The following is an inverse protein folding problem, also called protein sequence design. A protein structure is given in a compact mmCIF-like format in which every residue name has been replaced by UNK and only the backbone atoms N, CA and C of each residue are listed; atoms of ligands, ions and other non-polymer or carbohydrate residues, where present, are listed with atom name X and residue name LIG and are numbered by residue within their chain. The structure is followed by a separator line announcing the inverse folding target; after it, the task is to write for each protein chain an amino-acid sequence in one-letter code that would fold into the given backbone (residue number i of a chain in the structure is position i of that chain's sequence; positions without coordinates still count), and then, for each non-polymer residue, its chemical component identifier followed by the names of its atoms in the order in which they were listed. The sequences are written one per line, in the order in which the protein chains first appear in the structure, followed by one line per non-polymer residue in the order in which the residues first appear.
data_IF_640621862510
#
_entry.id   IF_640621862510
#
_cell.length_a   1.000
_cell.length_b   1.000
_cell.length_c   1.000
_cell.angle_alpha   90.00
_cell.angle_beta   90.00
_cell.angle_gamma   90.00
#
_symmetry.space_group_name_H-M   'P 1'
#
loop_
_entity.id
_entity.type
_entity.pdbx_description
1 polymer ?
#
# COMPACT_ATOMS: atom_id res chain seq x y z
N UNK A 1 5.82 -17.03 -2.28
CA UNK A 1 5.19 -17.66 -2.72
C UNK A 1 4.38 -16.70 -2.51
N UNK A 2 2.74 -16.04 -3.35
CA UNK A 2 1.73 -15.55 -3.17
C UNK A 2 0.76 -15.89 -1.82
N UNK A 3 0.28 -14.75 -0.64
CA UNK A 3 -0.47 -15.42 -0.01
C UNK A 3 -1.66 -16.18 -0.51
N UNK A 4 -2.27 -16.99 0.22
CA UNK A 4 -3.86 -17.11 -0.25
C UNK A 4 -5.05 -17.23 1.04
N UNK A 5 -6.10 -17.65 0.61
CA UNK A 5 -7.10 -17.48 1.32
C UNK A 5 -6.81 -18.91 1.86
N UNK A 6 -7.30 -19.05 3.18
CA UNK A 6 -8.14 -20.40 3.95
C UNK A 6 -9.25 -19.99 4.90
N UNK A 7 -10.00 -21.32 4.94
CA UNK A 7 -11.17 -20.88 5.57
C UNK A 7 -10.84 -22.39 6.55
N UNK A 8 -11.30 -22.04 7.88
CA UNK A 8 -11.65 -22.77 9.31
C UNK A 8 -11.78 -24.19 8.68
N UNK A 9 -11.84 -25.77 9.19
CA UNK A 9 -12.64 -26.24 9.13
C UNK A 9 -13.26 -27.23 10.02
N UNK A 10 -14.64 -27.77 9.93
CA UNK A 10 -15.89 -27.72 10.66
C UNK A 10 -16.55 -26.60 11.60
N UNK A 11 -16.38 -25.78 11.44
CA UNK A 11 -16.80 -25.01 12.23
C UNK A 11 -18.49 -24.19 11.50
N UNK A 12 -19.12 -23.68 12.32
CA UNK A 12 -20.32 -23.55 12.32
C UNK A 12 -20.41 -21.97 11.44
N UNK A 13 -19.34 -20.54 12.05
CA UNK A 13 -18.67 -20.01 11.06
C UNK A 13 -17.34 -20.15 11.30
N UNK A 14 -16.94 -20.45 9.98
CA UNK A 14 -15.16 -20.61 9.85
C UNK A 14 -14.55 -19.34 9.57
N UNK A 15 -13.12 -18.73 10.83
CA UNK A 15 -12.59 -18.07 10.50
C UNK A 15 -12.05 -18.06 9.02
N UNK A 16 -11.62 -17.03 8.21
CA UNK A 16 -11.21 -16.74 7.09
C UNK A 16 -9.92 -16.29 7.50
N UNK A 17 -8.15 -16.86 6.81
CA UNK A 17 -7.22 -15.75 6.87
C UNK A 17 -6.51 -15.81 5.83
N UNK A 18 -6.11 -14.97 5.52
CA UNK A 18 -4.93 -14.72 4.51
C UNK A 18 -3.68 -14.77 4.55
N UNK A 19 -2.35 -15.72 4.19
CA UNK A 19 -1.25 -16.25 4.24
C UNK A 19 -0.81 -17.12 3.64
N UNK A 20 0.70 -17.16 3.45
CA UNK A 20 1.68 -17.96 3.09
C UNK A 20 1.29 -19.45 2.91
N UNK A 21 1.25 -19.95 3.89
CA UNK A 21 0.75 -20.84 4.46
C UNK A 21 -0.45 -21.37 5.02
N UNK A 22 -1.12 -22.64 4.82
CA UNK A 22 -2.40 -23.30 5.34
C UNK A 22 -1.97 -23.36 7.01
N UNK A 23 -2.63 -22.54 7.79
CA UNK A 23 -2.51 -23.40 8.98
C UNK A 23 -3.10 -24.37 9.44
N UNK A 24 -2.98 -24.84 10.68
CA UNK A 24 -3.38 -26.02 11.23
C UNK A 24 -5.22 -26.00 11.80
N UNK A 25 -5.36 -26.80 10.58
CA UNK A 25 -7.54 -26.78 10.36
C UNK A 25 -7.85 -25.88 9.52
N UNK A 26 -7.00 -25.66 8.67
CA UNK A 26 -7.50 -24.45 7.95
C UNK A 26 -7.12 -25.41 6.61
N UNK A 27 -8.16 -25.14 5.52
CA UNK A 27 -8.66 -25.55 4.25
C UNK A 27 -8.09 -24.27 2.89
N UNK A 28 -7.34 -24.63 1.99
CA UNK A 28 -7.23 -23.32 0.90
C UNK A 28 -9.04 -23.29 0.01
N UNK A 29 -8.90 -21.70 -0.14
CA UNK A 29 -10.40 -21.56 -0.79
C UNK A 29 -10.01 -21.70 -1.89
N UNK A 30 -10.92 -22.60 -3.19
CA UNK A 30 -10.86 -22.56 -4.43
C UNK A 30 -12.08 -22.68 -4.97
N UNK A 31 -13.11 -21.96 -4.35
CA UNK A 31 -13.90 -21.33 -5.33
C UNK A 31 -13.66 -20.20 -5.84
N UNK A 32 -13.91 -19.78 -7.16
CA UNK A 32 -13.60 -18.94 -7.54
C UNK A 32 -14.30 -17.62 -7.60
N UNK A 33 -15.59 -17.45 -6.94
CA UNK A 33 -16.51 -16.40 -7.09
C UNK A 33 -16.35 -16.37 -5.32
N UNK A 34 -16.25 -16.92 -4.22
CA UNK A 34 -15.58 -16.48 -2.80
C UNK A 34 -14.22 -15.69 -3.33
N UNK A 35 -13.45 -16.64 -4.21
CA UNK A 35 -12.06 -15.77 -4.12
C UNK A 35 -12.20 -14.09 -4.26
N UNK A 36 -12.79 -14.14 -5.57
CA UNK A 36 -13.01 -12.72 -6.26
C UNK A 36 -13.76 -12.13 -5.03
N UNK A 37 -14.65 -12.32 -4.10
CA UNK A 37 -15.34 -11.08 -3.23
C UNK A 37 -14.12 -11.46 -1.98
N UNK A 38 -13.30 -12.32 -1.52
CA UNK A 38 -12.38 -11.79 -0.53
C UNK A 38 -11.46 -10.94 -1.25
N UNK A 39 -10.59 -10.98 -2.13
CA UNK A 39 -9.81 -10.30 -2.90
C UNK A 39 -10.40 -8.91 -3.25
N UNK A 40 -11.46 -8.65 -4.04
CA UNK A 40 -11.90 -7.32 -3.68
C UNK A 40 -12.29 -6.78 -2.08
N UNK A 41 -12.68 -7.33 -1.16
CA UNK A 41 -12.39 -6.60 0.27
C UNK A 41 -10.64 -6.76 0.26
N UNK A 42 -9.79 -7.52 0.05
CA UNK A 42 -8.12 -6.99 0.37
C UNK A 42 -8.03 -5.82 -0.32
N UNK A 43 -8.64 -5.59 -2.03
CA UNK A 43 -8.43 -3.99 -2.54
C UNK A 43 -9.23 -3.23 -1.82
N UNK A 44 -10.09 -3.52 -1.24
CA UNK A 44 -10.89 -1.87 -0.31
C UNK A 44 -9.86 -1.72 1.08
N UNK A 45 -9.59 -2.96 1.79
CA UNK A 45 -8.33 -2.81 2.80
C UNK A 45 -7.07 -2.00 2.09
N UNK A 46 -6.98 -2.46 1.05
CA UNK A 46 -5.32 -1.53 0.44
C UNK A 46 -5.45 -0.14 0.29
N UNK A 47 -6.85 0.24 -0.11
CA UNK A 47 -7.48 1.46 -0.58
C UNK A 47 -7.07 2.18 0.54
N UNK A 48 -8.01 1.94 1.95
CA UNK A 48 -7.99 2.40 2.82
C UNK A 48 -6.40 2.58 3.30
N UNK A 49 -5.92 1.81 3.13
CA UNK A 49 -4.46 1.77 3.91
C UNK A 49 -3.50 3.01 2.70
N UNK A 50 -3.78 2.63 1.60
CA UNK A 50 -3.01 4.06 0.88
C UNK A 50 -3.20 5.33 1.04
N UNK A 51 -4.58 5.56 1.08
CA UNK A 51 -5.50 6.88 2.08
C UNK A 51 -4.51 7.19 3.05
N UNK A 52 -4.21 6.37 4.39
CA UNK A 52 -4.12 6.73 5.40
C UNK A 52 -2.47 7.44 4.97
N UNK A 53 -1.88 6.65 4.56
CA UNK A 53 -0.61 6.77 4.27
C UNK A 53 -0.38 8.20 3.54
N UNK A 54 -0.92 8.43 2.51
CA UNK A 54 -1.24 9.82 1.65
C UNK A 54 -1.65 10.74 2.56
N UNK A 55 -2.17 10.37 3.24
CA UNK A 55 -2.82 11.40 4.48
C UNK A 55 -1.66 12.06 5.42
N UNK A 56 -1.47 10.70 5.99
CA UNK A 56 0.26 11.02 7.11
C UNK A 56 1.54 11.89 5.88
N UNK A 57 1.90 11.46 5.06
CA UNK A 57 3.05 12.01 4.02
C UNK A 57 2.43 13.75 4.04
N UNK A 58 1.39 14.01 3.29
CA UNK A 58 0.91 14.79 3.63
C UNK A 58 0.49 15.70 4.43
N UNK A 59 0.30 15.67 5.77
CA UNK A 59 0.68 16.13 7.45
C UNK A 59 1.69 16.57 7.77
N UNK A 60 2.89 15.54 7.45
CA UNK A 60 4.03 15.77 7.44
C UNK A 60 4.74 16.70 6.36
N UNK A 61 4.73 16.76 5.33
CA UNK A 61 4.71 17.95 4.89
C UNK A 61 4.23 19.27 4.93
N UNK A 62 3.34 19.17 5.59
CA UNK A 62 2.66 20.43 5.73
C UNK A 62 3.10 21.21 7.24
N UNK A 63 3.29 20.23 8.07
CA UNK A 63 4.56 20.44 9.51
C UNK A 63 6.11 20.87 9.02
N UNK A 64 6.22 20.41 7.94
CA UNK A 64 7.65 20.82 7.49
C UNK A 64 7.43 22.32 6.95
N UNK A 65 6.58 22.70 6.19
CA UNK A 65 5.96 24.16 5.84
C UNK A 65 6.00 24.75 6.96
N UNK A 66 5.30 24.67 7.89
CA UNK A 66 4.82 25.42 8.97
C UNK A 66 6.30 26.00 9.98
N UNK A 67 7.24 24.64 9.72
CA UNK A 67 8.52 25.10 10.75
C UNK A 67 8.88 25.76 9.84
N UNK A 68 8.89 26.04 8.67
CA UNK A 68 10.18 26.70 7.20
C UNK A 68 11.27 26.25 7.27
N UNK A 69 11.11 24.59 7.06
CA UNK A 69 12.10 23.34 6.61
C UNK A 69 11.99 23.32 5.14
N UNK A 70 10.53 23.65 4.52
CA UNK A 70 10.65 23.73 3.52
C UNK A 70 9.37 24.98 2.79
N UNK A 71 9.50 24.85 1.60
CA UNK A 71 8.46 26.01 1.36
C UNK A 71 6.80 25.61 0.21
N UNK A 72 6.33 26.63 0.38
CA UNK A 72 5.07 26.31 -0.10
C UNK A 72 5.05 25.55 -1.74
N UNK A 73 5.76 26.25 -2.27
CA UNK A 73 5.95 26.04 -3.64
C UNK A 73 6.80 25.22 -3.91
N UNK A 74 7.91 24.22 -3.36
CA UNK A 74 9.31 23.12 -3.11
C UNK A 74 7.60 22.06 -2.74
N UNK A 75 6.66 22.15 -1.91
CA UNK A 75 5.90 21.07 -1.37
C UNK A 75 4.73 20.96 -2.67
N UNK A 76 4.47 21.89 -3.16
CA UNK A 76 3.50 21.87 -4.47
C UNK A 76 3.75 21.41 -5.56
N UNK A 77 5.21 21.86 -6.07
CA UNK A 77 6.07 20.99 -7.08
C UNK A 77 6.25 19.71 -6.71
N UNK A 78 6.26 18.89 -5.19
CA UNK A 78 6.76 17.98 -4.98
C UNK A 78 5.83 16.92 -5.19
N UNK A 79 4.11 17.63 -4.56
CA UNK A 79 3.06 16.85 -5.00
C UNK A 79 2.61 16.74 -6.41
N UNK A 80 2.96 17.32 -6.95
CA UNK A 80 2.62 17.55 -8.80
C UNK A 80 3.74 16.26 -9.23
N UNK A 81 5.07 16.27 -8.69
CA UNK A 81 5.92 15.25 -9.09
C UNK A 81 5.51 13.69 -8.73
N UNK A 82 5.06 14.06 -7.68
CA UNK A 82 4.57 12.52 -6.75
C UNK A 82 3.04 11.97 -6.90
N UNK A 83 2.68 12.06 -7.75
CA UNK A 83 0.56 12.97 -8.17
C UNK A 83 0.38 11.09 -9.01
N UNK A 84 0.87 10.54 -9.69
CA UNK A 84 0.82 9.19 -10.20
C UNK A 84 1.18 7.93 -8.65
N UNK A 85 2.05 8.46 -8.15
CA UNK A 85 2.48 7.55 -7.55
C UNK A 85 1.23 7.70 -6.04
N UNK A 86 0.81 8.51 -5.80
CA UNK A 86 -0.10 9.04 -4.84
C UNK A 86 -1.50 8.50 -5.12
N UNK A 87 -2.00 8.92 -6.51
CA UNK A 87 -3.04 8.14 -7.29
C UNK A 87 -2.98 6.56 -6.85
N UNK A 88 -1.60 5.95 -6.97
CA UNK A 88 -2.24 4.25 -7.19
C UNK A 88 -2.08 3.90 -5.81
N UNK A 89 -1.18 4.45 -4.98
CA UNK A 89 -1.73 4.41 -3.15
C UNK A 89 -2.82 4.63 -3.24
N UNK A 90 -3.20 5.54 -3.34
CA UNK A 90 -5.08 5.87 -2.42
C UNK A 90 -5.98 5.08 -3.16
N UNK A 91 -5.66 4.13 -4.89
CA UNK A 91 -6.26 3.61 -5.19
C UNK A 91 -6.00 2.11 -4.50
N UNK A 92 -4.97 1.46 -4.22
CA UNK A 92 -4.85 0.28 -3.02
C UNK A 92 -3.59 -0.50 -4.40
N UNK A 93 -3.18 0.59 -5.17
CA UNK A 93 -2.36 -0.37 -6.46
C UNK A 93 -0.67 -0.51 -6.22
N UNK A 94 -0.58 -1.18 -4.61
CA UNK A 94 0.60 -1.01 -4.02
C UNK A 94 1.72 -1.58 -5.29
N UNK A 95 1.73 -2.62 -5.61
CA UNK A 95 2.55 -2.97 -7.01
C UNK A 95 2.76 -2.04 -7.97
N UNK A 96 1.90 -1.61 -8.70
CA UNK A 96 1.94 -0.37 -9.03
C UNK A 96 3.07 0.49 -8.56
N UNK A 97 2.59 0.95 -7.85
CA UNK A 97 3.19 1.98 -7.14
C UNK A 97 4.85 1.74 -6.87
N UNK A 98 4.98 0.88 -6.28
CA UNK A 98 6.51 -0.08 -6.53
C UNK A 98 7.00 -0.09 -7.54
N UNK A 99 6.75 -0.24 -8.65
CA UNK A 99 7.22 0.01 -10.27
C UNK A 99 6.90 1.56 -10.16
N UNK A 100 6.12 2.58 -9.93
CA UNK A 100 6.34 3.72 -9.99
C UNK A 100 7.42 4.56 -9.88
N UNK A 101 7.34 4.24 -8.39
CA UNK A 101 8.17 5.12 -7.42
C UNK A 101 10.03 4.26 -7.94
N UNK A 102 10.21 3.69 -7.94
CA UNK A 102 11.01 3.06 -8.23
C UNK A 102 11.99 3.28 -9.39
N UNK A 103 10.60 3.94 -10.71
CA UNK A 103 11.20 4.78 -12.43
C UNK A 103 10.80 6.32 -12.25
N UNK A 104 10.15 6.53 -10.79
CA UNK A 104 10.29 7.99 -10.75
C UNK A 104 11.84 8.60 -10.95
N UNK A 105 12.02 9.34 -11.55
CA UNK A 105 13.33 10.66 -11.54
C UNK A 105 13.32 11.34 -9.97
N UNK A 106 14.54 11.59 -9.89
CA UNK A 106 14.56 12.60 -8.85
C UNK A 106 14.02 14.08 -9.19
N UNK A 107 13.94 15.22 -8.75
CA UNK A 107 13.37 16.00 -8.82
C UNK A 107 13.12 17.08 -8.00
N UNK A 108 13.86 18.33 -7.53
CA UNK A 108 13.28 19.09 -6.40
C UNK A 108 13.47 18.63 -4.70
N UNK A 109 12.78 18.91 -4.50
CA UNK A 109 12.69 18.35 -2.87
C UNK A 109 12.86 16.65 -2.60
N UNK A 110 12.70 16.07 -3.71
CA UNK A 110 11.81 14.68 -4.23
C UNK A 110 13.17 14.18 -4.60
N UNK A 111 14.65 13.78 -3.39
CA UNK A 111 15.72 13.28 -3.46
C UNK A 111 15.84 11.60 -3.39
N UNK A 112 16.78 11.32 -3.20
CA UNK A 112 17.14 9.83 -3.33
C UNK A 112 16.62 9.09 -1.74
N UNK A 113 16.99 9.98 -0.69
CA UNK A 113 16.53 9.91 0.39
C UNK A 113 14.99 9.02 0.86
N UNK A 114 14.00 10.81 0.42
CA UNK A 114 12.83 10.43 0.58
C UNK A 114 12.54 9.69 -0.86
N UNK A 115 13.19 9.26 -1.74
CA UNK A 115 12.95 7.94 -2.79
C UNK A 115 13.11 6.65 -2.09
N UNK A 116 13.93 6.69 -0.92
CA UNK A 116 14.23 5.06 -0.53
C UNK A 116 13.33 4.89 -0.04
N UNK A 117 13.06 5.60 1.30
CA UNK A 117 12.06 5.67 2.67
C UNK A 117 10.77 5.61 1.84
N UNK A 118 10.41 6.35 1.09
CA UNK A 118 8.98 5.51 0.19
C UNK A 118 9.10 4.17 -0.40
N UNK A 119 10.10 3.85 -0.92
CA UNK A 119 10.33 2.58 -1.63
C UNK A 119 9.91 1.88 -0.71
N UNK A 120 10.85 1.72 0.57
CA UNK A 120 10.98 0.66 1.59
C UNK A 120 9.59 1.06 2.39
N UNK A 121 9.02 1.24 2.62
CA UNK A 121 7.61 1.40 3.18
C UNK A 121 6.78 0.49 1.92
N UNK A 122 6.96 1.11 0.52
CA UNK A 122 6.25 0.30 -0.36
C UNK A 122 6.52 -1.38 -0.19
N UNK A 123 7.16 -1.61 -0.22
CA UNK A 123 8.36 -3.00 -0.25
C UNK A 123 8.03 -3.95 1.31
N UNK A 124 8.05 -3.34 2.16
CA UNK A 124 7.61 -3.95 3.39
C UNK A 124 5.77 -4.18 3.26
N UNK A 125 5.36 -3.57 3.25
CA UNK A 125 3.92 -3.14 2.71
C UNK A 125 3.61 -4.38 1.74
N UNK A 126 3.48 -4.72 0.37
CA UNK A 126 3.47 -5.65 -0.14
C UNK A 126 4.11 -6.72 0.55
N UNK A 127 5.11 -7.15 0.59
CA UNK A 127 5.44 -8.05 1.48
C UNK A 127 4.99 -8.82 2.87
N UNK A 128 3.88 -7.69 3.48
CA UNK A 128 3.04 -8.10 4.79
C UNK A 128 1.47 -8.84 3.94
N UNK A 129 1.01 -7.67 2.44
CA UNK A 129 -0.21 -7.69 2.45
C UNK A 129 -0.53 -8.37 0.67
N UNK A 130 0.66 -9.06 0.41
CA UNK A 130 0.50 -9.79 -1.62
C UNK A 130 0.82 -11.25 -0.59
#
# INVERSE_FOLDING_TARGET
MARKFYIEDNEAIPSIVFDLNAPLGFTEIIDANKLKELYKNKYNERTKDGQEYYNSFRTDLYLDIVNGSITETDAFLLEQHIKQLSDNLMTGNWLTAQNTNQNLTLSGIYDQAMKDEIQNYIDTYITNNY
#
